data_IF_811944374251
#
_entry.id   IF_811944374251
#
_cell.length_a   1.000
_cell.length_b   1.000
_cell.length_c   1.000
_cell.angle_alpha   90.00
_cell.angle_beta   90.00
_cell.angle_gamma   90.00
#
_symmetry.space_group_name_H-M   'P 1'
#
loop_
_entity.id
_entity.type
_entity.pdbx_description
1 polymer ?
#
# COMPACT_ATOMS: atom_id res chain seq x y z
N UNK A 1 -17.55 -25.85 20.77
CA UNK A 1 -18.91 -26.26 19.66
C UNK A 1 -18.97 -24.53 18.65
N UNK A 2 -19.61 -24.91 17.17
CA UNK A 2 -18.98 -23.93 16.28
C UNK A 2 -20.47 -23.01 16.17
N UNK A 3 -20.22 -21.79 16.35
CA UNK A 3 -21.25 -20.83 15.99
C UNK A 3 -21.16 -20.00 14.65
N UNK A 4 -22.14 -19.83 13.96
CA UNK A 4 -22.36 -18.81 12.74
C UNK A 4 -22.90 -17.25 13.68
N UNK A 5 -21.99 -16.42 13.35
CA UNK A 5 -21.81 -14.37 13.23
C UNK A 5 -22.24 -13.93 12.12
N UNK A 6 -23.40 -13.05 12.09
CA UNK A 6 -23.47 -12.23 11.18
C UNK A 6 -23.10 -11.29 11.63
N UNK A 7 -22.61 -10.61 10.44
CA UNK A 7 -22.13 -9.60 10.94
C UNK A 7 -23.26 -7.97 10.23
N UNK A 8 -23.04 -7.06 10.42
CA UNK A 8 -24.57 -5.68 10.35
C UNK A 8 -24.14 -5.80 8.63
N UNK A 9 -22.80 -6.04 7.66
CA UNK A 9 -22.39 -6.27 7.03
C UNK A 9 -23.37 -7.27 5.69
N UNK A 10 -23.96 -8.47 6.83
CA UNK A 10 -24.69 -9.43 6.69
C UNK A 10 -23.52 -10.33 6.80
N UNK A 11 -22.25 -10.04 6.45
CA UNK A 11 -21.18 -11.52 6.17
C UNK A 11 -21.64 -12.20 7.10
N UNK A 12 -21.06 -13.51 6.97
CA UNK A 12 -21.43 -14.77 8.00
C UNK A 12 -19.81 -15.54 8.35
N UNK A 13 -19.28 -15.37 9.53
CA UNK A 13 -18.50 -16.58 9.54
C UNK A 13 -18.62 -17.65 10.51
N UNK A 14 -18.48 -18.58 10.37
CA UNK A 14 -18.50 -19.54 11.67
C UNK A 14 -16.93 -20.00 12.68
N UNK A 15 -16.97 -19.52 13.53
CA UNK A 15 -16.40 -19.43 14.72
C UNK A 15 -16.47 -20.52 15.95
N UNK A 16 -15.37 -21.25 16.48
CA UNK A 16 -15.44 -22.19 17.46
C UNK A 16 -15.57 -21.18 18.81
N UNK A 17 -16.43 -21.58 19.56
CA UNK A 17 -16.74 -20.70 20.82
C UNK A 17 -15.87 -20.79 21.79
N UNK A 18 -15.65 -19.62 23.09
CA UNK A 18 -14.05 -19.63 23.88
C UNK A 18 -12.72 -20.70 22.53
N UNK A 19 -12.54 -20.16 22.30
CA UNK A 19 -11.30 -20.20 21.47
C UNK A 19 -9.99 -18.95 21.70
N UNK A 20 -9.84 -19.10 22.89
CA UNK A 20 -9.61 -17.74 23.41
C UNK A 20 -7.77 -17.86 23.38
N UNK A 21 -7.08 -19.19 22.84
CA UNK A 21 -6.03 -19.58 22.47
C UNK A 21 -5.15 -20.04 21.44
N UNK A 22 -5.94 -20.25 20.57
CA UNK A 22 -5.65 -20.40 18.99
C UNK A 22 -6.29 -19.41 18.44
N UNK A 23 -5.40 -18.61 17.01
CA UNK A 23 -5.85 -18.05 16.01
C UNK A 23 -5.84 -19.10 14.84
N UNK A 24 -7.55 -19.10 14.72
CA UNK A 24 -8.39 -19.68 13.80
C UNK A 24 -8.69 -18.54 12.91
N UNK A 25 -8.42 -18.62 11.62
CA UNK A 25 -9.08 -18.14 10.29
C UNK A 25 -10.64 -18.32 10.47
N UNK A 26 -10.90 -17.29 10.86
CA UNK A 26 -12.69 -17.39 10.47
C UNK A 26 -13.24 -18.13 9.04
N UNK A 27 -14.06 -18.57 9.38
CA UNK A 27 -14.24 -19.71 8.15
C UNK A 27 -15.47 -18.82 7.60
N UNK A 28 -14.96 -18.08 6.63
CA UNK A 28 -15.87 -17.20 6.10
C UNK A 28 -16.83 -18.03 5.15
N UNK A 29 -18.09 -17.75 5.42
CA UNK A 29 -19.09 -18.47 4.64
C UNK A 29 -20.08 -17.37 3.42
N UNK A 30 -19.84 -16.04 3.90
CA UNK A 30 -20.32 -15.14 2.96
C UNK A 30 -19.49 -13.93 3.13
N UNK A 31 -18.88 -13.24 2.58
CA UNK A 31 -17.70 -12.15 2.69
C UNK A 31 -18.89 -10.84 2.76
N UNK A 32 -17.78 -9.58 3.67
CA UNK A 32 -18.04 -7.93 3.37
C UNK A 32 -18.51 -7.25 2.33
N UNK A 33 -17.64 -7.69 1.34
CA UNK A 33 -17.75 -7.35 0.11
C UNK A 33 -18.33 -8.21 -1.44
N UNK A 34 -19.61 -8.32 -2.00
CA UNK A 34 -19.91 -9.19 -2.73
C UNK A 34 -20.89 -8.25 -4.39
N UNK A 35 -20.54 -7.03 -4.24
CA UNK A 35 -20.99 -6.38 -5.28
C UNK A 35 -20.31 -5.05 -5.84
N UNK A 36 -20.14 -4.70 -6.55
CA UNK A 36 -19.73 -3.51 -6.68
C UNK A 36 -19.89 -1.83 -5.70
N UNK A 37 -21.31 -1.70 -5.32
CA UNK A 37 -21.45 -0.99 -4.14
C UNK A 37 -20.85 -1.12 -2.91
N UNK A 38 -21.19 -2.42 -2.50
CA UNK A 38 -20.51 -2.98 -1.40
C UNK A 38 -18.91 -2.87 -1.05
N UNK A 39 -18.37 -2.96 -2.87
CA UNK A 39 -16.65 -2.87 -2.71
C UNK A 39 -16.80 -1.48 -2.47
N UNK A 40 -17.54 -0.42 -3.52
CA UNK A 40 -17.43 0.97 -3.13
C UNK A 40 -17.42 1.20 -1.49
N UNK A 41 -18.27 0.71 -0.75
CA UNK A 41 -18.83 1.19 0.50
C UNK A 41 -17.82 0.55 1.65
N UNK A 42 -16.94 -0.57 1.03
CA UNK A 42 -15.42 -1.26 1.89
C UNK A 42 -14.07 -0.83 1.84
N UNK A 43 -14.46 -0.08 0.53
CA UNK A 43 -13.17 0.76 0.14
C UNK A 43 -12.98 1.65 0.53
N UNK A 44 -13.55 2.30 0.92
CA UNK A 44 -13.68 3.28 1.77
C UNK A 44 -13.04 3.52 3.08
N UNK A 45 -13.67 2.17 3.89
CA UNK A 45 -13.68 2.06 5.24
C UNK A 45 -12.26 1.09 5.44
N UNK A 46 -12.24 0.52 4.08
CA UNK A 46 -11.28 -0.97 5.14
C UNK A 46 -9.55 -1.25 4.36
N UNK A 47 -9.41 -0.60 2.84
CA UNK A 47 -8.17 -0.71 1.86
C UNK A 47 -8.36 0.61 1.18
N UNK A 48 -6.81 1.33 2.11
CA UNK A 48 -6.13 1.85 1.23
C UNK A 48 -5.65 3.34 1.82
N UNK A 49 -6.92 4.02 2.09
CA UNK A 49 -7.07 5.42 2.65
C UNK A 49 -6.75 5.69 3.79
N UNK A 50 -5.24 6.27 4.21
CA UNK A 50 -5.15 6.11 5.36
C UNK A 50 -4.82 7.55 6.29
N UNK A 51 -5.53 8.31 5.49
CA UNK A 51 -5.35 10.03 6.18
C UNK A 51 -6.05 9.90 7.54
N UNK A 52 -7.01 9.08 7.98
CA UNK A 52 -7.84 9.30 9.10
C UNK A 52 -7.16 8.54 9.88
N UNK A 53 -6.13 7.48 9.78
CA UNK A 53 -5.87 6.08 10.51
C UNK A 53 -4.15 6.40 11.29
N UNK A 54 -4.01 6.86 10.23
CA UNK A 54 -2.31 7.58 10.74
C UNK A 54 -2.09 8.26 12.26
N UNK A 55 -3.27 9.72 12.52
CA UNK A 55 -3.18 10.05 13.65
C UNK A 55 -3.64 9.01 14.53
N UNK A 56 -4.34 7.87 14.57
CA UNK A 56 -4.79 7.18 15.34
C UNK A 56 -3.24 5.83 16.06
N UNK A 57 -3.18 5.67 15.05
CA UNK A 57 -1.57 5.01 15.31
C UNK A 57 -0.96 5.37 16.12
N UNK A 58 -0.68 6.77 15.16
CA UNK A 58 0.68 8.22 16.44
C UNK A 58 0.24 7.64 17.45
N UNK A 59 -1.02 7.61 17.98
CA UNK A 59 -1.42 7.88 19.39
C UNK A 59 -1.40 6.62 19.71
N UNK A 60 -0.86 6.04 18.94
CA UNK A 60 -0.99 4.46 19.97
C UNK A 60 0.34 4.06 20.43
N UNK A 61 1.32 4.65 19.63
CA UNK A 61 2.93 4.71 19.65
C UNK A 61 3.61 4.23 18.21
N UNK A 62 2.47 3.64 16.81
CA UNK A 62 2.81 3.26 15.97
C UNK A 62 3.78 4.66 15.19
N UNK A 63 4.75 4.52 14.62
CA UNK A 63 6.08 5.03 13.89
C UNK A 63 6.11 5.29 12.71
N UNK A 64 5.35 3.89 12.30
CA UNK A 64 5.32 3.82 10.81
C UNK A 64 4.56 2.87 10.06
N UNK A 65 4.03 3.43 8.62
CA UNK A 65 2.98 2.31 8.06
C UNK A 65 3.20 2.35 6.76
N UNK A 66 3.10 1.25 6.13
CA UNK A 66 3.39 0.16 4.64
C UNK A 66 2.08 -0.82 4.39
N UNK A 67 1.31 -0.02 3.29
CA UNK A 67 1.58 0.16 2.48
C UNK A 67 0.44 1.19 2.24
N UNK A 68 0.71 2.78 1.78
CA UNK A 68 0.06 3.84 1.19
C UNK A 68 -0.31 3.76 -0.18
N UNK A 69 -2.03 2.97 -0.31
CA UNK A 69 -2.33 3.14 -1.95
C UNK A 69 -2.88 4.36 -2.66
N UNK A 70 -1.73 4.42 -3.50
CA UNK A 70 -2.10 6.00 -4.35
C UNK A 70 -3.75 5.76 -5.01
N UNK A 71 -4.56 5.11 -5.76
CA UNK A 71 -5.60 5.20 -6.43
C UNK A 71 -6.85 5.16 -4.61
N UNK A 72 -6.37 5.19 -3.50
CA UNK A 72 -7.26 5.38 -2.26
C UNK A 72 -7.16 6.18 -2.02
N UNK A 73 -6.87 7.49 -2.70
CA UNK A 73 -6.69 9.13 -2.07
C UNK A 73 -5.77 9.42 -0.71
N UNK A 74 -4.35 8.71 -0.93
CA UNK A 74 -3.57 9.07 0.22
C UNK A 74 -2.93 10.15 -0.31
N UNK A 75 -2.44 11.33 0.38
CA UNK A 75 -1.69 11.67 0.13
C UNK A 75 -0.79 12.74 1.18
N UNK A 76 0.50 11.66 0.87
CA UNK A 76 1.32 11.59 1.80
C UNK A 76 2.38 13.25 1.96
N UNK A 77 2.09 13.79 1.53
CA UNK A 77 2.55 15.40 1.20
C UNK A 77 1.81 16.09 2.62
N UNK A 78 0.61 15.77 2.61
CA UNK A 78 -0.46 16.37 3.62
C UNK A 78 0.08 15.28 4.64
N UNK A 79 0.36 14.01 4.99
CA UNK A 79 0.43 13.33 6.03
C UNK A 79 2.41 13.84 6.56
N UNK A 80 2.78 13.80 5.76
CA UNK A 80 4.13 14.52 6.27
C UNK A 80 4.26 15.58 6.81
N UNK A 81 3.50 16.35 6.40
CA UNK A 81 2.98 18.21 6.94
C UNK A 81 2.38 17.60 8.19
N UNK A 82 1.33 17.37 8.17
CA UNK A 82 0.85 17.06 9.80
C UNK A 82 1.80 15.90 10.58
N UNK A 83 2.19 15.05 10.45
CA UNK A 83 3.34 13.68 11.03
C UNK A 83 4.37 14.12 10.57
N UNK A 84 5.24 14.73 10.97
CA UNK A 84 6.71 14.87 10.11
C UNK A 84 7.72 14.15 11.04
N UNK A 85 7.14 13.13 12.58
CA UNK A 85 8.02 11.90 12.98
C UNK A 85 7.73 10.82 12.27
N UNK A 86 6.57 11.07 11.64
CA UNK A 86 5.71 9.46 10.70
C UNK A 86 6.62 8.77 9.86
N UNK A 87 7.03 7.93 10.23
CA UNK A 87 7.58 7.02 8.72
C UNK A 87 6.94 6.19 7.78
N UNK A 88 6.77 7.42 6.62
CA UNK A 88 5.88 6.73 5.56
C UNK A 88 6.56 5.76 4.38
N UNK A 89 5.79 4.83 3.68
CA UNK A 89 6.52 3.74 3.06
C UNK A 89 5.37 3.53 2.33
N UNK A 90 5.91 3.54 0.88
CA UNK A 90 5.42 2.75 -0.75
C UNK A 90 4.57 4.23 -1.61
N UNK A 91 3.52 4.43 -2.12
CA UNK A 91 2.65 5.23 -2.79
C UNK A 91 3.14 6.05 -3.82
N UNK A 92 4.14 4.93 -4.37
CA UNK A 92 4.88 4.88 -5.85
C UNK A 92 3.26 4.03 -7.09
N UNK A 93 2.46 4.71 -7.61
CA UNK A 93 1.62 3.82 -8.19
C UNK A 93 2.03 2.55 -9.17
N UNK A 94 1.13 1.24 -8.60
CA UNK A 94 1.70 -0.08 -9.09
C UNK A 94 1.60 -0.04 -10.67
N UNK A 95 0.77 0.75 -11.48
CA UNK A 95 -0.16 0.32 -12.90
C UNK A 95 1.04 1.30 -13.58
N UNK A 96 1.98 2.13 -13.29
CA UNK A 96 2.73 2.80 -13.65
C UNK A 96 3.81 2.18 -14.54
N UNK A 97 4.02 0.95 -13.81
CA UNK A 97 4.94 -0.30 -14.33
C UNK A 97 4.44 -1.36 -15.10
N UNK A 98 3.09 -1.06 -15.25
CA UNK A 98 2.68 -2.46 -16.48
C UNK A 98 3.15 -1.75 -17.82
N UNK A 99 3.16 -3.00 -18.74
CA UNK A 99 3.24 -2.88 -20.26
C UNK A 99 2.52 -1.60 -20.80
N UNK A 100 3.14 -0.81 -21.40
CA UNK A 100 2.80 -0.29 -22.25
C UNK A 100 2.64 1.40 -20.95
N UNK A 101 2.32 1.10 -20.34
CA UNK A 101 2.64 1.98 -19.11
C UNK A 101 4.45 3.13 -18.81
N UNK A 102 5.12 2.59 -19.33
CA UNK A 102 6.49 2.65 -19.35
C UNK A 102 6.74 4.16 -19.19
N UNK A 103 6.38 5.17 -19.85
CA UNK A 103 6.55 6.61 -19.81
C UNK A 103 5.67 7.10 -18.38
N UNK A 104 5.02 6.48 -18.05
CA UNK A 104 4.43 7.01 -16.75
C UNK A 104 5.37 6.79 -15.55
N UNK A 105 6.69 5.83 -15.33
CA UNK A 105 7.30 5.38 -14.65
C UNK A 105 8.29 6.77 -13.82
N UNK A 106 8.75 7.65 -14.80
CA UNK A 106 9.52 8.41 -14.59
C UNK A 106 8.70 9.72 -13.67
N UNK A 107 7.77 9.92 -14.29
CA UNK A 107 6.78 11.17 -13.75
C UNK A 107 6.08 10.43 -12.34
N UNK A 108 5.72 9.25 -12.05
CA UNK A 108 5.70 9.08 -10.59
C UNK A 108 6.70 9.26 -10.05
N UNK A 109 7.98 8.93 -10.32
CA UNK A 109 8.92 8.97 -9.21
C UNK A 109 9.38 10.51 -8.66
N UNK A 110 9.64 10.92 -10.02
CA UNK A 110 10.19 12.39 -9.95
C UNK A 110 8.79 13.79 -9.13
N UNK A 111 7.84 13.02 -9.36
CA UNK A 111 6.85 14.32 -9.16
C UNK A 111 6.60 13.45 -7.34
N UNK A 112 7.05 12.84 -6.97
CA UNK A 112 6.81 11.90 -5.05
C UNK A 112 7.86 12.20 -4.46
N UNK A 113 9.32 11.35 -4.83
CA UNK A 113 9.98 11.11 -3.95
C UNK A 113 10.85 12.19 -3.79
N UNK A 114 11.34 12.56 -4.69
CA UNK A 114 12.78 13.95 -4.40
C UNK A 114 12.05 15.19 -3.09
N UNK A 115 10.84 15.37 -3.32
CA UNK A 115 10.15 16.72 -2.40
C UNK A 115 10.10 15.62 -0.93
N UNK A 116 9.83 14.63 -1.00
CA UNK A 116 9.32 13.55 0.09
C UNK A 116 11.02 13.21 0.76
N UNK A 117 12.12 12.94 0.03
CA UNK A 117 12.98 12.13 0.20
C UNK A 117 13.51 13.68 1.06
N UNK A 118 13.50 14.91 0.53
CA UNK A 118 14.17 16.06 0.91
C UNK A 118 13.77 16.26 2.75
N UNK A 119 12.37 15.88 2.99
CA UNK A 119 12.10 15.91 4.27
C UNK A 119 12.38 14.95 5.69
N UNK A 120 12.78 14.36 4.92
CA UNK A 120 13.46 12.68 6.07
C UNK A 120 12.04 11.67 6.08
N UNK A 121 11.91 10.28 6.57
CA UNK A 121 11.16 10.34 7.44
C UNK A 121 10.03 9.16 6.27
N UNK A 122 10.73 9.00 4.57
CA UNK A 122 9.86 8.52 3.47
C UNK A 122 10.97 7.35 3.01
N UNK A 123 10.35 6.53 3.00
CA UNK A 123 10.85 4.89 2.30
C UNK A 123 10.15 4.85 1.25
N UNK A 124 10.62 5.24 -0.55
CA UNK A 124 9.81 4.86 -1.85
C UNK A 124 9.71 3.72 -2.29
N UNK A 125 8.37 3.05 -2.42
CA UNK A 125 8.29 1.80 -3.03
C UNK A 125 7.19 1.69 -3.52
N UNK A 126 6.78 0.71 -4.37
CA UNK A 126 5.47 0.43 -4.92
C UNK A 126 4.51 0.77 -3.74
N UNK A 127 3.57 1.23 -4.06
CA UNK A 127 2.05 1.07 -3.18
C UNK A 127 1.27 0.17 -2.81
N UNK A 128 1.65 -1.53 -3.77
CA UNK A 128 1.36 -2.78 -2.75
C UNK A 128 2.35 -3.98 -3.74
N UNK A 129 1.61 -5.20 -4.01
CA UNK A 129 2.27 -5.64 -4.76
C UNK A 129 2.23 -5.60 -6.14
N UNK A 130 3.12 -6.08 -7.12
CA UNK A 130 3.53 -6.40 -8.32
C UNK A 130 1.98 -6.65 -9.09
N UNK A 131 1.68 -6.15 -9.69
CA UNK A 131 0.97 -6.66 -10.83
C UNK A 131 1.49 -7.44 -12.07
N UNK A 132 0.31 -8.48 -12.26
CA UNK A 132 0.35 -9.75 -13.50
C UNK A 132 1.17 -9.12 -14.75
N UNK A 133 0.69 -7.38 -15.07
CA UNK A 133 0.58 -6.72 -16.37
C UNK A 133 2.52 -6.12 -16.23
N UNK A 134 3.20 -6.27 -15.10
CA UNK A 134 4.05 -5.41 -15.12
C UNK A 134 5.37 -6.60 -15.77
N UNK A 135 6.06 -5.49 -16.48
CA UNK A 135 7.15 -6.19 -17.48
C UNK A 135 8.79 -6.31 -16.69
N UNK A 136 9.41 -7.39 -16.96
CA UNK A 136 10.58 -7.09 -16.36
C UNK A 136 11.15 -6.07 -16.56
N UNK A 137 11.22 -5.49 -18.06
CA UNK A 137 12.35 -4.07 -18.22
C UNK A 137 11.50 -3.07 -17.50
N UNK A 138 10.25 -2.84 -17.07
CA UNK A 138 9.55 -1.63 -16.95
C UNK A 138 10.22 -1.87 -15.09
N UNK A 139 9.67 -3.01 -14.94
CA UNK A 139 10.87 -3.03 -12.93
C UNK A 139 11.83 -2.53 -12.77
N UNK A 140 12.93 -3.03 -14.13
CA UNK A 140 14.33 -2.84 -13.92
C UNK A 140 14.14 -1.50 -14.20
N UNK A 141 13.39 -0.73 -14.87
CA UNK A 141 13.95 1.18 -15.17
C UNK A 141 13.17 1.53 -13.77
N UNK A 142 11.85 1.08 -13.68
CA UNK A 142 11.57 1.74 -12.29
C UNK A 142 12.55 1.50 -10.81
N UNK A 143 12.95 0.63 -10.88
CA UNK A 143 14.38 0.10 -9.77
C UNK A 143 15.32 0.93 -10.21
N UNK A 144 15.86 0.85 -11.27
CA UNK A 144 16.98 1.83 -11.39
C UNK A 144 16.78 3.44 -11.29
N UNK A 145 15.72 3.68 -11.52
CA UNK A 145 15.81 4.88 -11.77
C UNK A 145 15.23 5.77 -9.87
N UNK A 146 14.77 4.78 -8.98
CA UNK A 146 14.27 4.78 -8.14
C UNK A 146 15.73 4.72 -7.28
N UNK A 147 16.88 3.94 -7.44
CA UNK A 147 17.70 3.61 -7.14
C UNK A 147 18.97 5.50 -7.73
N UNK A 148 18.68 5.98 -8.22
CA UNK A 148 19.72 7.04 -8.74
C UNK A 148 19.02 8.25 -7.92
N UNK A 149 17.50 8.36 -8.10
CA UNK A 149 17.06 9.42 -7.18
C UNK A 149 17.19 9.91 -6.04
N UNK A 150 17.26 7.90 -4.88
CA UNK A 150 17.63 7.64 -3.70
C UNK A 150 19.03 8.25 -3.30
N UNK A 151 19.64 7.88 -4.30
CA UNK A 151 21.18 8.52 -3.52
C UNK A 151 21.93 6.97 -3.15
N UNK A 152 21.23 5.73 -2.74
CA UNK A 152 21.55 4.72 -2.10
C UNK A 152 23.18 4.44 -2.30
N UNK A 153 23.88 4.08 -1.24
CA UNK A 153 25.36 4.08 -1.49
C UNK A 153 25.82 2.65 -1.79
N UNK A 154 24.69 1.56 -0.97
CA UNK A 154 24.71 0.49 -1.58
C UNK A 154 23.88 -0.41 -2.29
N UNK A 155 23.16 0.16 -2.71
CA UNK A 155 22.20 -0.71 -3.81
C UNK A 155 23.20 -0.75 -5.12
N UNK A 156 22.95 -2.51 -5.75
CA UNK A 156 23.08 -2.85 -6.94
C UNK A 156 21.98 -3.42 -6.99
N UNK A 157 21.33 -2.58 -8.88
CA UNK A 157 20.00 -3.23 -9.35
C UNK A 157 20.52 -3.64 -10.73
N UNK A 158 19.61 -4.74 -11.32
CA UNK A 158 19.52 -5.21 -12.82
C UNK A 158 19.20 -3.66 -13.25
N UNK A 159 20.28 -3.18 -14.04
CA UNK A 159 20.06 -2.78 -15.61
C UNK A 159 20.41 -2.81 -16.64
N UNK A 160 19.35 -2.86 -17.26
CA UNK A 160 18.71 -3.28 -18.51
C UNK A 160 19.90 -2.88 -19.68
N UNK A 161 20.57 -3.86 -20.04
CA UNK A 161 21.94 -3.69 -20.89
C UNK A 161 21.63 -3.02 -22.27
N UNK A 162 22.29 -1.91 -22.68
CA UNK A 162 22.04 -1.33 -23.67
C UNK A 162 22.16 -2.67 -24.86
N UNK A 163 21.21 -2.78 -25.56
CA UNK A 163 20.88 -3.60 -27.27
C UNK A 163 21.90 -2.91 -28.14
#
# INVERSE_FOLDING_TARGET
MKKVIEYESGARTRQVINNDETYIMPDFQSFHVRDRKSWEFYRERTDGNAMELVPLVEECGVNAMFPFEVKAGNDLFALQKHHPKFILMGWLEKESVNEGNEDLIRREIMSKVPPLLEKGGYFPNGDHGIQPLVTFENLCKFMTLLHEVTGNPEGEFPRIMPN
#
